data_IF_880895213548
#
_entry.id   IF_880895213548
#
_cell.length_a   1.000
_cell.length_b   1.000
_cell.length_c   1.000
_cell.angle_alpha   90.00
_cell.angle_beta   90.00
_cell.angle_gamma   90.00
#
_symmetry.space_group_name_H-M   'P 1'
#
loop_
_entity.id
_entity.type
_entity.pdbx_description
1 polymer ?
#
# COMPACT_ATOMS: atom_id res chain seq x y z
N UNK A 1 -0.50 -12.47 3.91
CA UNK A 1 1.27 -12.59 3.62
C UNK A 1 1.73 -14.13 3.85
N UNK A 2 2.24 -14.34 2.74
CA UNK A 2 2.73 -15.90 2.65
C UNK A 2 1.91 -17.12 3.86
N UNK A 3 0.72 -17.42 3.61
CA UNK A 3 -0.62 -18.22 4.34
C UNK A 3 -0.57 -17.72 4.96
N UNK A 4 -0.29 -16.26 5.43
CA UNK A 4 -1.23 -15.77 7.41
C UNK A 4 -1.99 -14.52 6.46
N UNK A 5 -3.40 -14.67 7.01
CA UNK A 5 -4.42 -13.67 7.01
C UNK A 5 -4.13 -12.77 7.84
N UNK A 6 -3.95 -11.63 7.62
CA UNK A 6 -4.59 -10.52 8.70
C UNK A 6 -5.99 -9.76 8.54
N UNK A 7 -6.16 -9.33 10.10
CA UNK A 7 -7.95 -9.35 9.70
C UNK A 7 -7.48 -7.45 9.58
N UNK A 8 -8.44 -7.09 9.20
CA UNK A 8 -8.38 -5.85 8.46
C UNK A 8 -9.35 -5.53 9.14
N UNK A 9 -9.26 -4.22 10.13
CA UNK A 9 -10.71 -3.56 10.66
C UNK A 9 -11.22 -2.09 9.99
N UNK A 10 -10.39 -1.32 9.10
CA UNK A 10 -10.70 -0.31 8.67
C UNK A 10 -10.47 -0.12 7.14
N UNK A 11 -10.27 0.97 6.22
CA UNK A 11 -9.99 1.08 5.07
C UNK A 11 -8.36 0.20 4.43
N UNK A 12 -8.58 -0.47 3.04
CA UNK A 12 -7.50 -0.59 2.30
C UNK A 12 -7.51 0.70 0.95
N UNK A 13 -6.44 0.98 1.22
CA UNK A 13 -5.96 2.18 -0.06
C UNK A 13 -4.85 1.60 -0.73
N UNK A 14 -5.09 1.43 -2.46
CA UNK A 14 -4.47 0.84 -3.36
C UNK A 14 -4.25 2.02 -4.30
N UNK A 15 -3.11 1.77 -5.01
CA UNK A 15 -2.96 3.03 -6.45
C UNK A 15 -3.81 2.74 -7.53
N UNK A 16 -4.21 3.19 -8.26
CA UNK A 16 -4.94 2.51 -10.03
C UNK A 16 -3.90 2.84 -10.95
N UNK A 17 -3.25 3.54 -10.43
CA UNK A 17 -1.84 4.22 -11.30
C UNK A 17 -0.47 4.07 -10.80
N UNK A 18 0.22 3.45 -11.19
CA UNK A 18 1.79 4.00 -11.09
C UNK A 18 2.32 4.71 -11.72
N UNK A 19 1.72 5.81 -12.29
CA UNK A 19 2.19 6.92 -13.12
C UNK A 19 1.06 8.22 -12.71
N UNK A 20 2.19 9.11 -12.69
CA UNK A 20 1.22 10.26 -12.38
C UNK A 20 1.55 11.57 -13.71
N UNK A 21 0.67 11.79 -14.45
CA UNK A 21 1.07 13.23 -14.98
C UNK A 21 0.53 14.29 -14.75
N UNK A 22 1.21 14.78 -14.88
CA UNK A 22 0.77 16.55 -14.35
C UNK A 22 0.59 17.35 -15.70
N UNK A 23 -0.37 18.28 -16.08
CA UNK A 23 -0.33 18.84 -17.06
C UNK A 23 0.58 20.61 -16.57
N UNK A 24 1.42 20.62 -17.94
CA UNK A 24 2.19 22.06 -17.76
C UNK A 24 1.76 22.60 -19.40
N UNK A 25 1.02 23.77 -19.24
CA UNK A 25 0.24 24.88 -20.10
C UNK A 25 0.91 25.82 -19.96
N UNK A 26 1.97 26.31 -21.61
CA UNK A 26 3.06 27.17 -21.62
C UNK A 26 1.55 28.38 -22.04
N UNK A 27 2.73 29.74 -21.48
CA UNK A 27 1.81 30.85 -22.06
C UNK A 27 1.47 31.26 -23.48
N UNK A 28 2.14 30.39 -24.15
CA UNK A 28 1.78 30.20 -25.88
C UNK A 28 0.48 29.44 -26.12
N UNK A 29 0.09 28.98 -24.71
CA UNK A 29 -1.32 27.83 -25.32
C UNK A 29 -0.95 26.22 -25.38
N UNK A 30 0.53 25.87 -25.34
CA UNK A 30 1.02 24.28 -25.40
C UNK A 30 0.80 24.15 -24.41
N UNK A 31 0.73 22.78 -24.52
CA UNK A 31 -0.01 22.05 -23.47
C UNK A 31 1.25 20.87 -23.20
N UNK A 32 1.72 20.59 -22.22
CA UNK A 32 2.98 19.64 -22.06
C UNK A 32 2.55 18.78 -20.82
N UNK A 33 3.42 17.27 -20.44
CA UNK A 33 2.88 16.72 -19.04
C UNK A 33 3.96 16.06 -18.72
N UNK A 34 3.77 16.48 -17.42
CA UNK A 34 5.17 15.73 -16.64
C UNK A 34 4.84 14.54 -15.90
N UNK A 35 5.51 13.91 -16.03
CA UNK A 35 5.47 12.41 -16.24
C UNK A 35 6.03 11.89 -14.62
N UNK A 36 5.57 11.48 -13.75
CA UNK A 36 6.73 10.74 -12.33
C UNK A 36 5.85 9.25 -12.06
N UNK A 37 7.26 8.44 -11.85
CA UNK A 37 6.74 6.84 -11.33
C UNK A 37 6.51 7.35 -9.82
N UNK A 38 5.51 6.39 -9.50
CA UNK A 38 5.70 6.22 -7.95
C UNK A 38 5.56 4.66 -7.98
N UNK A 39 6.10 4.34 -6.74
CA UNK A 39 6.02 2.48 -6.49
C UNK A 39 4.71 2.33 -6.15
N UNK A 40 4.60 1.00 -6.64
CA UNK A 40 2.89 0.49 -5.83
C UNK A 40 3.02 0.38 -4.49
N UNK A 41 1.82 0.75 -4.21
CA UNK A 41 1.90 0.96 -2.42
C UNK A 41 0.32 -0.07 -1.96
N UNK A 42 0.76 -0.12 -0.68
CA UNK A 42 -0.93 -0.95 0.05
C UNK A 42 -0.98 0.22 1.02
N UNK A 43 -1.87 0.70 1.65
CA UNK A 43 -2.37 1.45 2.57
C UNK A 43 -3.36 0.45 3.95
N UNK A 44 -3.28 0.16 4.58
CA UNK A 44 -4.25 -0.53 5.47
C UNK A 44 -3.92 -0.20 6.77
N UNK A 45 -4.95 0.02 7.20
CA UNK A 45 -5.39 -0.54 9.03
C UNK A 45 -5.49 -1.78 9.38
N UNK A 46 -4.70 -2.63 10.28
CA UNK A 46 -5.02 -3.76 10.86
C UNK A 46 -5.24 -3.84 12.33
N UNK A 47 -5.84 -4.52 12.82
CA UNK A 47 -6.61 -4.73 13.88
C UNK A 47 -4.70 -5.47 15.13
N UNK A 48 -4.31 -5.08 15.80
CA UNK A 48 -3.44 -5.64 16.55
C UNK A 48 -3.56 -6.40 17.36
N UNK A 49 -3.64 -8.20 16.96
CA UNK A 49 -3.79 -9.11 17.85
C UNK A 49 -2.52 -9.27 18.60
N UNK A 50 -3.22 -10.46 19.99
CA UNK A 50 -1.88 -11.21 20.21
C UNK A 50 -0.46 -11.72 19.52
N UNK A 51 -1.49 -12.34 18.61
CA UNK A 51 -0.46 -13.48 17.15
C UNK A 51 -0.01 -11.65 16.07
N UNK A 52 -0.08 -10.73 16.44
CA UNK A 52 0.25 -10.09 15.29
C UNK A 52 1.90 -9.90 15.00
N UNK A 53 1.69 -10.57 13.75
CA UNK A 53 3.67 -10.81 13.39
C UNK A 53 4.27 -9.32 12.70
N UNK A 54 4.82 -8.47 14.02
CA UNK A 54 5.30 -7.24 13.86
C UNK A 54 6.45 -6.89 13.33
N UNK A 55 7.07 -8.31 14.01
CA UNK A 55 9.06 -8.27 13.68
C UNK A 55 8.67 -8.78 12.03
N UNK A 56 7.88 -9.44 11.64
CA UNK A 56 7.84 -9.85 10.15
C UNK A 56 7.59 -8.78 9.25
N UNK A 57 6.63 -8.19 9.37
CA UNK A 57 5.90 -6.90 9.23
C UNK A 57 7.22 -5.96 9.08
N UNK A 58 8.31 -5.20 9.95
CA UNK A 58 8.88 -4.50 10.22
C UNK A 58 10.37 -4.90 9.59
N UNK A 59 10.43 -6.15 9.62
CA UNK A 59 12.00 -6.27 9.13
C UNK A 59 11.77 -7.38 7.61
N UNK A 60 10.75 -7.46 7.26
CA UNK A 60 10.75 -8.06 5.84
C UNK A 60 11.21 -6.48 4.48
N UNK A 61 11.88 -7.20 3.45
CA UNK A 61 12.36 -6.46 2.57
C UNK A 61 11.66 -6.80 1.15
N UNK A 62 11.60 -7.99 0.92
CA UNK A 62 10.95 -8.89 -0.10
C UNK A 62 9.52 -9.47 0.28
N UNK A 63 8.38 -9.22 0.60
CA UNK A 63 6.54 -10.07 1.01
C UNK A 63 6.28 -9.14 -0.22
N UNK A 64 5.05 -11.02 -0.51
CA UNK A 64 3.53 -10.68 -1.20
C UNK A 64 2.93 -10.27 -0.21
N UNK A 65 2.23 -9.12 -0.80
CA UNK A 65 1.17 -8.81 0.02
C UNK A 65 -0.05 -8.54 -0.62
N UNK A 66 -1.71 -9.30 -0.45
CA UNK A 66 -2.81 -9.90 -1.49
C UNK A 66 -3.46 -8.68 -0.32
N UNK A 67 -4.20 -7.54 -0.94
CA UNK A 67 -5.03 -7.09 -0.22
C UNK A 67 -6.42 -7.66 -1.23
N UNK A 68 -7.05 -8.25 -0.91
CA UNK A 68 -9.05 -8.65 -1.06
C UNK A 68 -9.61 -6.80 -1.18
N UNK A 69 -10.44 -6.20 -1.63
CA UNK A 69 -10.65 -5.28 -1.76
C UNK A 69 -12.17 -5.78 -1.59
N UNK A 70 -13.39 -4.56 -0.71
CA UNK A 70 -14.58 -5.12 -0.30
C UNK A 70 -15.61 -5.36 -1.55
N UNK A 71 -15.05 -4.46 -3.18
CA UNK A 71 -15.58 -4.58 -3.82
C UNK A 71 -15.48 -6.09 -4.89
N UNK A 72 -14.45 -7.26 -3.96
CA UNK A 72 -14.31 -8.44 -4.48
C UNK A 72 -13.19 -8.52 -5.65
N UNK A 73 -12.28 -7.34 -5.81
CA UNK A 73 -11.36 -7.07 -6.59
C UNK A 73 -10.07 -7.53 -5.76
N UNK A 74 -8.97 -8.12 -6.23
CA UNK A 74 -7.74 -8.34 -5.42
C UNK A 74 -6.53 -7.70 -5.89
N UNK A 75 -5.83 -6.83 -5.23
CA UNK A 75 -4.66 -6.33 -5.52
C UNK A 75 -3.38 -6.89 -5.07
N UNK A 76 -2.41 -7.23 -5.91
CA UNK A 76 -1.55 -7.73 -5.40
C UNK A 76 0.07 -7.14 -5.29
N UNK A 77 0.65 -6.63 -4.34
CA UNK A 77 1.94 -6.38 -4.41
C UNK A 77 2.70 -7.13 -3.93
N UNK A 78 3.92 -7.00 -5.18
CA UNK A 78 5.08 -8.01 -4.90
C UNK A 78 6.24 -7.22 -4.72
N UNK A 79 7.52 -7.77 -3.95
CA UNK A 79 8.63 -7.41 -3.37
C UNK A 79 8.30 -6.28 -2.71
N UNK A 80 7.36 -6.35 -1.42
CA UNK A 80 7.32 -5.45 -0.65
C UNK A 80 7.94 -5.39 0.66
N UNK A 81 7.86 -4.03 1.14
CA UNK A 81 8.61 -3.83 2.30
C UNK A 81 7.55 -2.53 3.30
N UNK A 82 8.20 -2.06 4.25
CA UNK A 82 7.42 -1.48 5.40
C UNK A 82 7.39 -0.22 4.78
N UNK A 83 6.94 1.12 4.36
CA UNK A 83 7.28 2.37 4.03
C UNK A 83 7.00 3.54 5.38
N UNK A 84 7.81 4.39 5.45
CA UNK A 84 7.65 5.16 6.48
C UNK A 84 7.70 4.16 8.23
N UNK A 85 6.80 5.14 9.25
CA UNK A 85 6.48 4.68 10.45
C UNK A 85 5.23 4.51 10.41
N UNK A 86 5.35 3.39 11.08
CA UNK A 86 4.04 2.64 11.86
C UNK A 86 3.60 3.42 13.01
N UNK A 87 2.69 4.02 13.37
CA UNK A 87 2.01 4.21 14.59
C UNK A 87 1.10 3.05 15.19
N UNK A 88 1.21 2.67 16.46
CA UNK A 88 0.55 1.52 16.75
C UNK A 88 -0.61 1.95 17.94
N UNK A 89 -2.04 2.40 17.43
CA UNK A 89 -3.18 2.97 18.14
C UNK A 89 -2.80 2.00 19.85
N UNK A 90 -2.54 2.45 21.21
CA UNK A 90 -3.32 1.43 22.09
C UNK A 90 -4.17 1.32 22.28
N UNK A 91 -4.94 2.94 22.45
CA UNK A 91 -6.39 2.22 22.82
C UNK A 91 -7.60 2.12 21.96
N UNK A 92 -7.35 2.11 20.82
CA UNK A 92 -7.92 1.48 19.33
C UNK A 92 -7.57 -0.05 19.44
N UNK A 93 -6.25 -0.54 19.54
CA UNK A 93 -5.64 -1.63 19.66
C UNK A 93 -5.70 -2.00 17.75
N UNK A 94 -5.00 -0.74 16.97
CA UNK A 94 -5.38 -0.87 15.61
C UNK A 94 -3.64 -0.49 15.49
N UNK A 95 -3.29 -0.77 14.11
CA UNK A 95 -1.99 0.06 13.49
C UNK A 95 -2.21 0.31 12.46
N UNK A 96 -1.69 1.69 11.82
CA UNK A 96 -1.68 2.29 10.41
C UNK A 96 -0.35 1.90 9.55
N UNK A 97 -0.44 1.12 8.87
CA UNK A 97 0.49 -0.18 7.80
C UNK A 97 0.60 0.50 6.50
N UNK A 98 1.41 1.07 5.99
CA UNK A 98 2.08 1.24 4.02
C UNK A 98 2.85 0.52 4.11
N UNK A 99 2.48 -0.19 2.79
CA UNK A 99 3.83 -0.81 1.81
C UNK A 99 3.70 -0.40 0.88
N UNK A 100 5.54 -0.68 0.59
CA UNK A 100 5.23 -0.34 -0.59
C UNK A 100 5.99 -1.13 -1.45
N UNK A 101 5.97 -1.52 -2.76
CA UNK A 101 6.80 -2.62 -3.42
C UNK A 101 7.48 -2.70 -4.94
N UNK A 102 7.92 -3.36 -5.83
CA UNK A 102 8.27 -3.21 -7.12
C UNK A 102 7.39 -3.28 -7.94
N UNK A 103 6.74 -4.56 -7.42
CA UNK A 103 5.07 -4.59 -8.86
C UNK A 103 3.87 -4.69 -7.83
N UNK A 104 2.81 -4.29 -8.56
CA UNK A 104 1.35 -3.85 -7.75
C UNK A 104 0.13 -3.94 -9.33
N UNK A 105 -0.25 -4.85 -8.93
CA UNK A 105 -1.49 -5.34 -9.97
C UNK A 105 -2.79 -5.57 -9.73
N UNK A 106 -3.59 -5.64 -10.20
CA UNK A 106 -5.11 -6.07 -9.85
C UNK A 106 -5.05 -7.53 -10.32
N UNK A 107 -5.89 -8.32 -10.17
CA UNK A 107 -5.83 -9.54 -10.17
C UNK A 107 -7.95 -10.55 -10.52
#
# INVERSE_FOLDING_TARGET
>A
MDGQQLSLNGSVEVPMNTVIREDLVGIDGSVHYKETHRAPYIKAEFKVERSFPIEKLTTADEMTITAELANGMVYVLSGAWLSGESSHNADEGTVEMEFHGDEGFYQ
#
